data_IF_260600778889
#
_entry.id   IF_260600778889
#
_cell.length_a   1.000
_cell.length_b   1.000
_cell.length_c   1.000
_cell.angle_alpha   90.00
_cell.angle_beta   90.00
_cell.angle_gamma   90.00
#
_symmetry.space_group_name_H-M   'P 1'
#
loop_
_entity.id
_entity.type
_entity.pdbx_description
1 polymer ?
#
# COMPACT_ATOMS: atom_id res chain seq x y z
N UNK A 1 -14.41 -13.52 19.55
CA UNK A 1 -15.17 -13.85 20.40
C UNK A 1 -16.46 -12.94 20.37
N UNK A 2 -16.24 -11.64 20.64
CA UNK A 2 -17.28 -10.22 19.62
C UNK A 2 -18.44 -10.55 19.05
N UNK A 3 -18.27 -11.50 18.24
CA UNK A 3 -18.98 -11.54 17.29
C UNK A 3 -20.65 -12.47 17.66
N UNK A 4 -20.45 -13.64 19.10
CA UNK A 4 -21.84 -13.84 19.62
C UNK A 4 -22.38 -12.90 20.02
N UNK A 5 -22.32 -11.78 20.84
CA UNK A 5 -23.04 -11.13 21.33
C UNK A 5 -24.34 -9.93 20.80
N UNK A 6 -24.02 -9.78 18.70
CA UNK A 6 -24.55 -8.97 17.93
C UNK A 6 -26.24 -8.57 18.10
N UNK A 7 -26.83 -7.72 18.34
CA UNK A 7 -28.23 -7.99 18.00
C UNK A 7 -28.58 -7.96 16.39
N UNK A 8 -29.45 -8.69 16.32
CA UNK A 8 -29.63 -8.22 14.55
C UNK A 8 -30.05 -6.91 14.10
N UNK A 9 -30.45 -6.25 15.22
CA UNK A 9 -30.97 -4.67 14.57
C UNK A 9 -29.86 -3.95 14.72
N UNK A 10 -28.24 -4.16 15.29
CA UNK A 10 -26.91 -3.43 15.00
C UNK A 10 -26.99 -3.11 13.74
N UNK A 11 -26.33 -1.72 13.63
CA UNK A 11 -25.52 -1.37 11.66
C UNK A 11 -24.46 -2.27 11.42
N UNK A 12 -24.70 -2.84 10.34
CA UNK A 12 -23.59 -3.57 10.20
C UNK A 12 -22.19 -3.49 10.12
N UNK A 13 -20.87 -4.22 10.16
CA UNK A 13 -19.73 -3.81 10.03
C UNK A 13 -19.47 -3.37 8.66
N UNK A 14 -18.86 -2.13 8.75
CA UNK A 14 -18.74 -1.59 7.74
C UNK A 14 -18.02 -2.59 6.80
N UNK A 15 -17.17 -3.41 7.12
CA UNK A 15 -16.43 -4.67 6.23
C UNK A 15 -17.28 -5.30 5.49
N UNK A 16 -18.87 -5.93 6.13
CA UNK A 16 -19.99 -6.84 5.85
C UNK A 16 -20.68 -6.27 4.75
N UNK A 17 -21.00 -4.74 5.10
CA UNK A 17 -21.80 -3.95 4.15
C UNK A 17 -20.70 -3.61 3.04
N UNK A 18 -19.64 -3.25 3.28
CA UNK A 18 -18.85 -3.49 2.22
C UNK A 18 -18.67 -4.02 0.87
N UNK A 19 -18.41 -5.48 1.67
CA UNK A 19 -18.57 -6.56 1.15
C UNK A 19 -19.94 -7.10 0.22
N UNK A 20 -20.97 -6.64 1.02
CA UNK A 20 -22.50 -6.47 0.46
C UNK A 20 -22.79 -5.65 -0.93
N UNK A 21 -21.96 -4.86 -0.64
CA UNK A 21 -22.16 -3.73 -2.04
C UNK A 21 -21.29 -3.66 -3.03
N UNK A 22 -20.31 -4.77 -2.78
CA UNK A 22 -20.03 -5.01 -3.74
C UNK A 22 -19.97 -6.14 -4.93
N UNK A 23 -20.52 -6.41 -3.98
CA UNK A 23 -21.20 -8.11 -4.69
C UNK A 23 -21.00 -8.87 -4.76
N UNK A 24 -20.25 -9.39 -3.39
CA UNK A 24 -19.48 -10.65 -2.77
C UNK A 24 -18.45 -10.20 -2.33
N UNK A 25 -17.46 -10.97 -1.54
CA UNK A 25 -16.13 -11.27 -1.27
C UNK A 25 -15.37 -11.19 -2.20
N UNK A 26 -15.06 -11.98 -3.43
CA UNK A 26 -14.38 -11.94 -4.18
C UNK A 26 -14.23 -10.79 -5.35
N UNK A 27 -15.73 -10.13 -5.87
CA UNK A 27 -14.92 -8.85 -6.47
C UNK A 27 -14.44 -7.87 -5.27
N UNK A 28 -15.00 -7.63 -4.04
CA UNK A 28 -14.62 -6.89 -3.09
C UNK A 28 -13.11 -7.10 -2.67
N UNK A 29 -12.07 -8.41 -2.97
CA UNK A 29 -10.76 -8.94 -2.65
C UNK A 29 -10.24 -8.32 -3.85
N UNK A 30 -10.66 -8.52 -5.02
CA UNK A 30 -10.01 -7.84 -5.83
C UNK A 30 -9.43 -6.52 -6.47
N UNK A 31 -10.90 -5.71 -5.89
CA UNK A 31 -11.08 -4.50 -6.05
C UNK A 31 -9.88 -3.54 -4.73
N UNK A 32 -9.99 -4.62 -3.51
CA UNK A 32 -9.10 -3.89 -3.00
C UNK A 32 -7.49 -4.34 -3.18
N UNK A 33 -7.38 -5.80 -4.01
CA UNK A 33 -6.25 -5.43 -4.36
C UNK A 33 -5.50 -4.65 -5.71
N UNK A 34 -6.25 -4.44 -6.00
CA UNK A 34 -6.25 -3.65 -7.48
C UNK A 34 -6.03 -1.56 -6.64
N UNK A 35 -6.53 -1.68 -6.10
CA UNK A 35 -5.80 -0.42 -5.33
C UNK A 35 -5.06 -0.31 -4.52
N UNK A 36 -4.53 -1.32 -3.40
CA UNK A 36 -3.78 -1.56 -3.18
C UNK A 36 -1.98 -1.76 -3.81
N UNK A 37 -2.28 -2.29 -5.14
CA UNK A 37 -1.40 -1.90 -6.45
C UNK A 37 -0.84 -0.76 -6.62
N UNK A 38 -1.88 0.04 -7.03
CA UNK A 38 -2.03 1.22 -7.25
C UNK A 38 -1.20 2.12 -6.53
N UNK A 39 -1.70 1.88 -4.91
CA UNK A 39 -1.07 2.75 -4.17
C UNK A 39 0.37 2.68 -4.04
N UNK A 40 0.77 1.42 -3.99
CA UNK A 40 2.03 1.04 -4.04
C UNK A 40 2.73 1.43 -4.93
N UNK A 41 2.35 1.21 -6.04
CA UNK A 41 2.84 2.09 -7.75
C UNK A 41 3.17 3.60 -7.23
N UNK A 42 1.88 4.01 -6.51
CA UNK A 42 2.26 5.71 -6.23
C UNK A 42 3.02 6.18 -5.74
N UNK A 43 3.35 5.21 -4.08
CA UNK A 43 4.51 5.57 -3.35
C UNK A 43 5.79 5.33 -3.34
N UNK A 44 5.91 4.19 -4.63
CA UNK A 44 7.15 3.74 -4.93
C UNK A 44 7.42 5.21 -6.29
N UNK A 45 6.30 5.71 -6.99
CA UNK A 45 6.67 6.76 -7.98
C UNK A 45 7.59 8.26 -7.37
N UNK A 46 6.59 8.42 -5.89
CA UNK A 46 7.01 9.42 -4.99
C UNK A 46 8.35 9.18 -4.56
N UNK A 47 8.50 8.49 -3.70
CA UNK A 47 10.07 7.90 -3.78
C UNK A 47 10.98 8.04 -4.71
N UNK A 48 10.84 7.31 -5.36
CA UNK A 48 11.44 8.21 -6.66
C UNK A 48 11.85 9.44 -6.87
N UNK A 49 11.15 9.80 -7.16
CA UNK A 49 11.23 11.46 -7.26
C UNK A 49 11.87 12.27 -6.36
N UNK A 50 11.50 12.04 -4.85
CA UNK A 50 11.94 12.32 -3.71
C UNK A 50 13.93 12.15 -3.81
N UNK A 51 14.07 10.72 -4.40
CA UNK A 51 15.42 10.64 -4.53
C UNK A 51 16.10 11.57 -5.74
N UNK A 52 15.63 11.29 -6.44
CA UNK A 52 15.88 12.27 -7.74
C UNK A 52 16.08 13.97 -7.35
N UNK A 53 15.11 14.44 -6.64
CA UNK A 53 15.38 15.52 -6.09
C UNK A 53 16.11 16.08 -5.05
N UNK A 54 16.43 14.79 -4.17
CA UNK A 54 17.60 15.18 -3.51
C UNK A 54 19.29 14.54 -3.59
N UNK A 55 19.07 13.98 -4.79
CA UNK A 55 20.22 13.87 -5.48
C UNK A 55 20.62 15.14 -6.23
N UNK A 56 19.72 15.78 -6.73
CA UNK A 56 20.27 17.08 -7.22
C UNK A 56 20.39 18.04 -6.64
N UNK A 57 20.74 18.08 -5.67
CA UNK A 57 20.84 19.00 -4.56
C UNK A 57 21.66 18.82 -3.38
N UNK A 58 22.11 17.46 -3.48
CA UNK A 58 23.25 17.15 -2.55
C UNK A 58 25.11 16.53 -3.73
N UNK A 59 26.00 17.24 -3.11
CA UNK A 59 27.06 16.68 -3.78
C UNK A 59 27.23 15.33 -3.84
N UNK A 60 28.25 14.62 -4.80
CA UNK A 60 28.08 13.36 -5.12
C UNK A 60 29.05 12.73 -3.94
N UNK A 61 30.01 12.93 -3.22
CA UNK A 61 30.57 12.87 -2.19
C UNK A 61 29.66 12.69 -0.56
N UNK A 62 28.55 13.38 -0.96
CA UNK A 62 27.50 13.13 0.46
C UNK A 62 26.69 12.24 0.24
N UNK A 63 26.35 11.95 -0.94
CA UNK A 63 25.31 11.05 -1.24
C UNK A 63 24.83 9.51 -0.67
N UNK A 64 26.13 9.24 -0.43
CA UNK A 64 26.40 7.58 0.35
C UNK A 64 26.04 7.73 2.01
N UNK A 65 26.43 9.00 2.46
CA UNK A 65 25.76 9.13 3.81
C UNK A 65 24.74 9.98 4.04
N UNK A 66 24.04 10.06 3.49
CA UNK A 66 22.55 10.77 2.83
C UNK A 66 21.46 9.88 3.97
N UNK A 67 21.17 10.19 4.92
CA UNK A 67 19.98 9.41 5.32
C UNK A 67 18.63 9.56 5.26
N UNK A 68 18.27 10.65 4.34
CA UNK A 68 17.31 10.47 3.84
C UNK A 68 17.60 9.95 2.49
N UNK A 69 17.97 9.97 1.29
CA UNK A 69 18.37 9.19 0.42
C UNK A 69 18.44 7.52 0.70
N UNK A 70 18.61 7.03 1.80
CA UNK A 70 18.81 5.93 2.66
C UNK A 70 17.05 5.46 2.57
N UNK A 71 16.44 6.74 3.30
CA UNK A 71 15.07 6.56 3.71
C UNK A 71 14.36 6.40 2.98
N UNK A 72 14.83 6.95 1.47
CA UNK A 72 13.76 6.68 0.24
C UNK A 72 13.96 5.88 -0.26
N UNK A 73 15.66 5.20 -0.59
CA UNK A 73 16.00 3.56 -1.14
C UNK A 73 15.16 2.46 -0.35
N UNK A 74 15.10 3.03 0.67
CA UNK A 74 14.30 1.42 1.96
C UNK A 74 12.86 1.72 1.66
N UNK A 75 11.90 2.92 1.46
CA UNK A 75 10.43 2.68 0.87
C UNK A 75 10.43 2.63 -0.15
N UNK A 76 10.94 2.74 -1.66
CA UNK A 76 10.88 2.59 -2.75
C UNK A 76 11.18 0.83 -2.88
N UNK A 77 11.74 0.36 -2.29
CA UNK A 77 11.96 -0.97 -2.13
C UNK A 77 10.84 -2.18 -1.28
N UNK A 78 10.45 -1.32 -0.53
CA UNK A 78 9.34 -1.86 0.78
C UNK A 78 7.75 -1.67 0.04
N UNK A 79 7.88 -0.47 -0.92
CA UNK A 79 6.96 -0.54 -1.87
C UNK A 79 6.74 -1.38 -3.22
N UNK A 80 7.91 -1.54 -3.31
CA UNK A 80 7.96 -2.84 -4.81
C UNK A 80 8.02 -4.18 -4.13
N UNK A 81 8.14 -4.36 -2.83
CA UNK A 81 8.35 -5.92 -2.52
C UNK A 81 6.50 -5.84 -1.95
N UNK A 82 6.03 -5.14 -1.17
CA UNK A 82 4.70 -5.03 -1.36
C UNK A 82 3.91 -5.08 -2.15
N UNK A 83 4.21 -4.38 -3.08
CA UNK A 83 3.55 -4.53 -4.91
C UNK A 83 3.68 -6.40 -5.70
N UNK A 84 4.69 -6.84 -5.21
CA UNK A 84 5.03 -8.16 -5.95
C UNK A 84 4.61 -9.21 -5.08
N UNK A 85 4.18 -8.64 -3.33
CA UNK A 85 3.71 -9.83 -2.76
C UNK A 85 2.02 -10.14 -2.91
N UNK A 86 1.23 -9.02 -3.47
CA UNK A 86 0.26 -8.68 -3.97
C UNK A 86 0.19 -9.09 -5.05
N UNK A 87 1.09 -8.83 -6.41
CA UNK A 87 0.85 -9.44 -7.52
C UNK A 87 1.02 -11.16 -7.19
N UNK A 88 1.88 -11.73 -6.64
CA UNK A 88 1.96 -13.06 -6.72
C UNK A 88 0.26 -13.72 -5.83
N UNK A 89 0.24 -13.34 -4.95
CA UNK A 89 -1.07 -13.06 -3.94
C UNK A 89 -2.68 -13.54 -4.85
N UNK A 90 -2.51 -12.87 -6.05
CA UNK A 90 -3.24 -13.11 -6.91
C UNK A 90 -3.33 -13.46 -8.75
N UNK A 91 -2.05 -14.07 -8.82
CA UNK A 91 -1.70 -15.22 -9.73
C UNK A 91 -2.10 -16.59 -9.48
#
# INVERSE_FOLDING_TARGET
MDDLERRHDDAPPRGVLRTALLDGADRHATLARAAALRLHGRLAAEARQGAARRRRTLPADRTAGDAWLSRLTAALAHHRYAASLLFLAGA
#
